data_IF_701092506893
#
_entry.id   IF_701092506893
#
_cell.length_a   1.000
_cell.length_b   1.000
_cell.length_c   1.000
_cell.angle_alpha   90.00
_cell.angle_beta   90.00
_cell.angle_gamma   90.00
#
_symmetry.space_group_name_H-M   'P 1'
#
loop_
_entity.id
_entity.type
_entity.pdbx_description
1 polymer ?
#
# COMPACT_ATOMS: atom_id res chain seq x y z
N UNK A 1 -1.85 28.15 -6.78
CA UNK A 1 -2.42 26.65 -7.65
C UNK A 1 -3.95 26.72 -6.74
N UNK A 2 -5.03 26.56 -7.64
CA UNK A 2 -6.27 25.93 -6.99
C UNK A 2 -6.58 24.87 -6.07
N UNK A 3 -7.84 25.15 -4.94
CA UNK A 3 -8.20 24.22 -4.53
C UNK A 3 -8.97 22.74 -5.39
N UNK A 4 -9.33 22.77 -6.47
CA UNK A 4 -9.27 21.43 -7.27
C UNK A 4 -8.09 20.82 -7.72
N UNK A 5 -6.76 21.51 -7.77
CA UNK A 5 -5.80 21.23 -8.65
C UNK A 5 -5.15 20.39 -7.48
N UNK A 6 -4.93 21.29 -6.40
CA UNK A 6 -4.57 20.19 -5.13
C UNK A 6 -5.10 19.21 -4.46
N UNK A 7 -6.50 18.86 -4.74
CA UNK A 7 -7.43 17.96 -4.38
C UNK A 7 -6.84 16.53 -5.82
N UNK A 8 -6.90 16.86 -6.26
CA UNK A 8 -6.55 16.32 -8.30
C UNK A 8 -4.99 15.32 -7.47
N UNK A 9 -4.28 15.94 -7.17
CA UNK A 9 -2.68 15.58 -6.73
C UNK A 9 -3.04 14.50 -5.37
N UNK A 10 -3.78 15.36 -4.48
CA UNK A 10 -3.65 14.25 -3.35
C UNK A 10 -4.46 12.94 -3.70
N UNK A 11 -5.29 13.21 -4.78
CA UNK A 11 -6.13 11.87 -5.08
C UNK A 11 -5.39 11.07 -5.60
N UNK A 12 -4.14 11.71 -6.90
CA UNK A 12 -3.69 10.54 -7.92
C UNK A 12 -2.09 10.25 -7.15
N UNK A 13 -1.86 10.75 -5.75
CA UNK A 13 -1.11 9.79 -4.88
C UNK A 13 -1.62 9.02 -4.10
N UNK A 14 -2.75 9.20 -3.38
CA UNK A 14 -3.50 7.55 -2.87
C UNK A 14 -3.48 6.88 -3.83
N UNK A 15 -4.10 7.05 -5.41
CA UNK A 15 -4.11 6.29 -6.31
C UNK A 15 -2.87 5.39 -6.43
N UNK A 16 -1.56 6.02 -7.16
CA UNK A 16 -0.21 5.67 -6.85
C UNK A 16 0.56 4.68 -6.11
N UNK A 17 -0.36 5.26 -4.63
CA UNK A 17 0.50 4.60 -3.26
C UNK A 17 -0.37 3.12 -3.38
N UNK A 18 -1.98 3.07 -3.20
CA UNK A 18 -2.84 2.31 -3.02
C UNK A 18 -2.29 0.91 -4.63
N UNK A 19 -1.89 1.66 -5.85
CA UNK A 19 -1.56 0.69 -6.81
C UNK A 19 -0.01 -0.19 -6.38
N UNK A 20 0.74 0.43 -5.97
CA UNK A 20 1.82 -0.01 -5.24
C UNK A 20 1.94 -1.34 -4.02
N UNK A 21 0.52 -0.94 -3.33
CA UNK A 21 0.33 -1.89 -2.33
C UNK A 21 -0.31 -3.37 -3.08
N UNK A 22 -0.93 -2.89 -4.44
CA UNK A 22 -1.80 -4.42 -4.65
C UNK A 22 -1.04 -5.04 -5.64
N UNK A 23 0.32 -4.55 -6.48
CA UNK A 23 1.10 -5.56 -6.95
C UNK A 23 1.76 -6.56 -6.06
N UNK A 24 2.02 -6.51 -4.93
CA UNK A 24 2.95 -7.26 -3.89
C UNK A 24 1.89 -8.38 -3.13
N UNK A 25 0.09 -7.62 -3.14
CA UNK A 25 -0.81 -8.63 -3.04
C UNK A 25 -0.85 -9.61 -4.09
N UNK A 26 -1.23 -9.35 -5.39
CA UNK A 26 -1.12 -9.31 -7.00
C UNK A 26 -0.25 -11.18 -6.77
N UNK A 27 1.18 -10.68 -6.86
CA UNK A 27 2.13 -11.42 -6.82
C UNK A 27 1.73 -12.59 -5.46
N UNK A 28 1.24 -12.38 -4.53
CA UNK A 28 0.89 -13.27 -3.47
C UNK A 28 -0.41 -14.20 -3.48
N UNK A 29 -1.47 -13.60 -4.29
CA UNK A 29 -2.54 -14.10 -4.90
C UNK A 29 -1.88 -14.90 -5.99
N UNK A 30 -1.10 -14.77 -6.86
CA UNK A 30 -0.44 -15.92 -8.08
C UNK A 30 0.00 -17.09 -7.43
N UNK A 31 0.99 -16.62 -6.27
CA UNK A 31 1.99 -17.55 -6.03
C UNK A 31 1.10 -18.83 -5.09
N UNK A 32 0.26 -18.06 -3.98
CA UNK A 32 -1.00 -18.93 -3.71
C UNK A 32 -1.88 -19.62 -4.15
N UNK A 33 -2.30 -19.46 -5.24
CA UNK A 33 -3.80 -20.19 -6.20
C UNK A 33 -4.96 -19.24 -5.61
N UNK A 34 -4.97 -17.94 -4.93
CA UNK A 34 -6.18 -17.68 -4.67
C UNK A 34 -6.23 -17.99 -2.66
N UNK A 35 -5.29 -18.84 -2.53
CA UNK A 35 -5.89 -19.64 -0.72
C UNK A 35 -5.56 -18.72 0.12
N UNK A 36 -6.64 -17.77 0.73
CA UNK A 36 -6.17 -17.26 1.96
C UNK A 36 -5.53 -16.02 1.94
N UNK A 37 -5.44 -15.50 1.03
CA UNK A 37 -4.80 -13.90 0.43
C UNK A 37 -6.25 -12.97 0.07
N UNK A 38 -7.47 -13.22 -0.36
CA UNK A 38 -8.54 -12.37 0.04
C UNK A 38 -8.27 -11.37 1.30
N UNK A 39 -8.63 -11.47 1.91
CA UNK A 39 -8.22 -10.46 3.37
C UNK A 39 -7.36 -9.50 3.38
N UNK A 40 -5.87 -10.17 2.56
CA UNK A 40 -4.32 -9.56 3.04
C UNK A 40 -5.03 -8.14 2.12
N UNK A 41 -6.29 -7.87 1.35
CA UNK A 41 -6.10 -6.50 0.04
C UNK A 41 -6.25 -5.87 0.18
N UNK A 42 -7.27 -5.33 1.02
CA UNK A 42 -7.41 -4.34 1.80
C UNK A 42 -5.93 -3.69 2.63
N UNK A 43 -5.98 -4.64 3.76
CA UNK A 43 -4.86 -4.33 4.38
C UNK A 43 -2.98 -3.94 3.78
N UNK A 44 -3.01 -4.83 2.48
CA UNK A 44 -2.17 -4.45 1.41
C UNK A 44 -2.02 -2.61 1.47
N UNK A 45 -3.66 -2.42 0.46
CA UNK A 45 -3.92 -1.14 0.23
C UNK A 45 -3.68 -0.36 1.21
N UNK A 46 -4.48 -0.52 2.44
CA UNK A 46 -4.40 0.55 3.43
C UNK A 46 -2.77 0.94 3.79
N UNK A 47 -2.04 -0.11 3.91
CA UNK A 47 -0.75 0.27 4.85
C UNK A 47 0.39 0.60 3.62
N UNK A 48 0.05 0.46 2.89
CA UNK A 48 0.87 1.21 1.41
C UNK A 48 0.77 2.53 0.86
N UNK A 49 -0.82 2.68 1.44
CA UNK A 49 -1.34 4.51 1.50
C UNK A 49 -0.71 4.95 2.64
N UNK A 50 -0.65 4.21 3.95
CA UNK A 50 -0.38 4.91 5.06
C UNK A 50 0.87 5.16 5.17
N UNK A 51 2.02 4.11 4.61
CA UNK A 51 3.57 3.78 4.64
C UNK A 51 4.11 5.36 3.54
N UNK A 52 2.65 5.66 2.46
CA UNK A 52 3.43 6.64 1.76
C UNK A 52 3.06 7.93 2.03
N UNK A 53 1.92 7.94 2.57
CA UNK A 53 1.64 9.72 3.11
C UNK A 53 2.24 9.93 4.25
N UNK A 54 3.25 9.19 5.00
CA UNK A 54 3.54 9.32 6.03
C UNK A 54 4.90 10.61 6.00
N UNK A 55 5.41 10.11 4.37
CA UNK A 55 6.98 10.61 4.38
C UNK A 55 6.77 12.26 4.15
N UNK A 56 5.74 12.72 3.43
CA UNK A 56 5.41 14.19 3.63
C UNK A 56 4.64 15.04 4.08
N UNK A 57 3.91 13.76 5.52
CA UNK A 57 3.74 14.47 6.69
C UNK A 57 4.95 14.84 7.42
N UNK A 58 5.88 13.93 6.98
CA UNK A 58 7.09 14.03 7.84
C UNK A 58 7.87 14.88 7.76
N UNK A 59 7.44 16.01 6.51
CA UNK A 59 7.93 17.15 5.87
C UNK A 59 9.35 16.67 4.54
N UNK A 60 9.28 15.61 4.26
CA UNK A 60 10.37 15.64 2.78
C UNK A 60 8.82 15.81 2.15
N UNK A 61 8.90 17.12 0.69
CA UNK A 61 8.59 17.15 0.10
C UNK A 61 8.69 17.14 -1.44
N UNK A 62 10.04 17.16 -1.42
CA UNK A 62 10.76 17.43 -2.92
C UNK A 62 11.32 16.05 -3.49
N UNK A 63 11.66 16.17 -4.21
CA UNK A 63 11.51 15.12 -5.75
C UNK A 63 12.25 13.34 -4.84
N UNK A 64 13.56 13.98 -3.74
CA UNK A 64 13.85 12.65 -3.12
C UNK A 64 12.87 11.98 -1.71
N UNK A 65 11.89 12.88 -1.49
CA UNK A 65 10.49 12.28 -0.01
C UNK A 65 9.64 11.77 -1.42
N UNK A 66 9.41 12.35 -2.93
CA UNK A 66 8.75 11.76 -4.03
C UNK A 66 9.62 9.99 -3.82
N UNK A 67 10.36 9.88 -3.95
CA UNK A 67 11.01 8.69 -4.33
C UNK A 67 11.31 7.64 -2.77
N UNK A 68 10.99 8.62 -1.90
CA UNK A 68 11.08 7.94 -0.81
C UNK A 68 9.58 7.51 -0.33
N UNK A 69 8.85 8.41 -0.58
CA UNK A 69 7.17 8.16 -0.78
C UNK A 69 6.62 6.78 -1.41
N UNK A 70 7.23 6.66 -2.26
CA UNK A 70 7.26 5.17 -3.29
C UNK A 70 7.79 4.07 -2.21
N UNK A 71 9.07 3.37 -2.07
CA UNK A 71 9.55 2.80 -1.49
C UNK A 71 8.68 2.30 -0.14
N UNK A 72 8.91 3.50 0.66
CA UNK A 72 7.86 3.18 2.05
C UNK A 72 6.29 2.44 1.67
N UNK A 73 5.99 3.40 0.57
CA UNK A 73 4.49 2.86 -0.14
C UNK A 73 4.74 1.18 -0.31
N UNK A 74 5.41 0.91 -1.27
CA UNK A 74 5.54 -0.12 -1.83
C UNK A 74 6.29 -1.69 -0.74
N UNK A 75 6.62 -1.26 0.51
CA UNK A 75 7.07 -1.71 1.51
C UNK A 75 6.17 -2.31 2.88
N UNK A 76 5.00 -0.69 2.69
CA UNK A 76 3.85 -0.99 3.80
C UNK A 76 3.13 -2.08 2.92
N UNK A 77 2.87 -2.19 1.53
CA UNK A 77 2.44 -3.38 1.27
C UNK A 77 2.24 -4.95 1.47
N UNK A 78 4.10 -4.88 1.12
CA UNK A 78 4.67 -6.06 0.87
C UNK A 78 4.59 -6.86 2.47
N UNK A 79 4.97 -5.62 3.53
CA UNK A 79 4.41 -6.55 4.92
C UNK A 79 3.13 -6.41 5.33
N UNK A 80 2.22 -5.58 4.98
CA UNK A 80 0.68 -5.68 5.14
C UNK A 80 0.03 -7.35 4.25
N UNK A 81 0.37 -7.36 2.86
CA UNK A 81 0.22 -8.69 2.13
C UNK A 81 0.95 -9.99 3.08
N UNK A 82 1.98 -9.96 3.53
CA UNK A 82 2.76 -10.73 4.03
C UNK A 82 1.70 -11.11 5.66
N UNK A 83 1.84 -10.22 6.30
CA UNK A 83 0.73 -10.39 7.62
C UNK A 83 -0.47 -10.29 7.36
N UNK A 84 -1.14 -10.08 6.31
CA UNK A 84 -2.53 -10.45 6.30
C UNK A 84 -2.92 -12.10 5.75
N UNK A 85 -1.73 -12.18 4.75
CA UNK A 85 -1.41 -14.03 4.54
C UNK A 85 -1.52 -14.60 6.08
N UNK A 86 -0.40 -14.09 6.78
CA UNK A 86 -0.16 -15.19 7.70
C UNK A 86 -1.08 -15.46 8.92
N UNK A 87 -2.10 -14.41 9.12
CA UNK A 87 -2.98 -14.09 9.93
C UNK A 87 -4.37 -14.88 9.03
N UNK A 88 -4.13 -14.89 8.14
CA UNK A 88 -5.30 -15.46 7.34
C UNK A 88 -5.33 -17.16 6.96
N UNK A 89 -3.98 -17.35 7.17
CA UNK A 89 -3.85 -18.90 7.91
C UNK A 89 -4.13 -19.34 8.56
N UNK A 90 -3.65 -18.54 9.65
CA UNK A 90 -3.73 -18.95 11.55
C UNK A 90 -5.40 -19.05 11.76
N UNK A 91 -6.12 -18.11 11.37
CA UNK A 91 -7.62 -18.07 11.33
C UNK A 91 -8.23 -19.21 10.65
N UNK A 92 -7.52 -19.91 9.26
CA UNK A 92 -8.19 -20.85 8.81
C UNK A 92 -7.97 -22.53 9.20
N UNK A 93 -7.12 -22.49 10.45
CA UNK A 93 -6.92 -23.30 11.26
C UNK A 93 -7.31 -24.21 12.48
N UNK A 94 -8.17 -22.95 12.91
CA UNK A 94 -9.27 -23.02 13.51
C UNK A 94 -10.67 -23.08 13.37
#
# INVERSE_FOLDING_TARGET
MTFEARLIFVLLFFALWGFLGFIPWSLAAVIRRGRHVLPALPLAVAASSLAGVLVPLLGARDLTGFLVSIGTAFAGGVLATVAGVALARRLSIR
#
